data_IF_845186706118
#
_entry.id   IF_845186706118
#
_cell.length_a   1.000
_cell.length_b   1.000
_cell.length_c   1.000
_cell.angle_alpha   90.00
_cell.angle_beta   90.00
_cell.angle_gamma   90.00
#
_symmetry.space_group_name_H-M   'P 1'
#
loop_
_entity.id
_entity.type
_entity.pdbx_description
1 polymer ?
#
# COMPACT_ATOMS: atom_id res chain seq x y z
N UNK A 1 -0.39 -14.45 13.33
CA UNK A 1 0.44 -14.39 11.65
C UNK A 1 1.23 -12.78 11.76
N UNK A 2 3.11 -13.05 12.22
CA UNK A 2 3.18 -11.99 12.13
C UNK A 2 3.34 -10.77 10.45
N UNK A 3 2.68 -9.74 10.68
CA UNK A 3 2.56 -9.06 9.29
C UNK A 3 3.89 -8.38 9.42
N UNK A 4 5.07 -7.88 10.43
CA UNK A 4 6.39 -7.76 10.37
C UNK A 4 7.03 -8.74 9.39
N UNK A 5 7.34 -9.73 8.94
CA UNK A 5 7.84 -10.29 8.52
C UNK A 5 7.62 -10.56 6.62
N UNK A 6 6.08 -9.96 6.42
CA UNK A 6 5.23 -10.21 5.06
C UNK A 6 6.14 -9.01 3.92
N UNK A 7 6.66 -9.80 2.69
CA UNK A 7 7.82 -8.84 1.80
C UNK A 7 6.64 -7.63 1.92
N UNK A 8 5.45 -7.75 1.56
CA UNK A 8 4.63 -6.78 1.21
C UNK A 8 4.40 -5.20 2.23
N UNK A 9 4.51 -5.46 3.17
CA UNK A 9 4.90 -4.86 5.02
C UNK A 9 6.18 -3.94 4.61
N UNK A 10 7.23 -5.28 4.66
CA UNK A 10 8.65 -4.83 4.28
C UNK A 10 9.01 -3.32 3.22
N UNK A 11 8.04 -3.71 1.77
CA UNK A 11 8.24 -2.88 0.86
C UNK A 11 6.93 -1.95 1.39
N UNK A 12 5.98 -1.76 1.87
CA UNK A 12 5.52 -0.71 2.15
C UNK A 12 5.88 0.63 2.85
N UNK A 13 6.79 -0.42 4.39
CA UNK A 13 7.10 0.53 5.54
C UNK A 13 8.41 1.50 4.47
N UNK A 14 9.39 0.59 3.45
CA UNK A 14 10.33 1.51 2.73
C UNK A 14 9.79 2.63 2.07
N UNK A 15 9.13 2.74 1.62
CA UNK A 15 8.13 3.67 0.64
C UNK A 15 7.50 4.42 1.39
N UNK A 16 6.96 4.01 2.59
CA UNK A 16 6.81 5.09 3.96
C UNK A 16 7.55 6.19 4.40
N UNK A 17 8.71 5.24 4.94
CA UNK A 17 10.13 5.68 5.13
C UNK A 17 10.88 7.15 4.02
N UNK A 18 10.98 6.53 2.85
CA UNK A 18 10.58 7.41 1.78
C UNK A 18 9.39 8.80 1.57
N UNK A 19 8.63 8.93 2.90
CA UNK A 19 7.28 9.80 2.49
C UNK A 19 6.64 9.51 1.22
N UNK A 20 6.64 8.70 0.48
CA UNK A 20 5.88 8.36 -0.69
C UNK A 20 4.37 7.99 -0.76
N UNK A 21 4.15 7.30 1.13
CA UNK A 21 3.00 6.79 1.41
C UNK A 21 2.64 7.27 3.25
N UNK A 22 1.18 7.73 2.74
CA UNK A 22 0.67 7.64 4.34
C UNK A 22 1.08 6.98 5.40
N UNK A 23 1.47 7.24 6.52
CA UNK A 23 2.13 6.17 7.18
C UNK A 23 0.45 5.81 8.10
N UNK A 24 -0.73 6.58 8.35
CA UNK A 24 -2.33 5.77 8.95
C UNK A 24 -2.73 6.42 8.10
N UNK A 25 -4.02 5.62 8.25
CA UNK A 25 -5.43 5.66 7.50
C UNK A 25 -6.66 5.65 8.04
N UNK A 26 -7.44 6.59 7.57
CA UNK A 26 -9.18 6.24 8.53
C UNK A 26 -10.18 5.77 8.06
N UNK A 27 -11.28 5.30 8.49
CA UNK A 27 -12.22 4.94 7.87
C UNK A 27 -12.95 5.69 7.38
N UNK A 28 -13.67 5.50 6.46
CA UNK A 28 -14.40 6.75 5.43
C UNK A 28 -15.51 6.16 5.37
N UNK A 29 -15.74 5.05 5.25
CA UNK A 29 -17.65 4.65 5.31
C UNK A 29 -18.41 5.33 6.15
N UNK A 30 -19.23 6.25 5.71
CA UNK A 30 -20.16 6.88 6.47
C UNK A 30 -21.13 6.15 6.94
N UNK A 31 -21.34 5.04 7.09
CA UNK A 31 -22.12 4.01 7.85
C UNK A 31 -21.84 3.06 9.28
N UNK A 32 -20.36 3.93 9.28
CA UNK A 32 -19.48 2.98 10.30
C UNK A 32 -20.04 3.66 11.59
N UNK A 33 -20.06 2.68 13.00
CA UNK A 33 -20.27 3.28 13.86
C UNK A 33 -19.07 3.96 14.30
N UNK A 34 -17.82 3.83 14.15
CA UNK A 34 -16.23 4.13 14.39
C UNK A 34 -15.84 5.43 12.93
N UNK A 35 -16.78 5.74 12.29
CA UNK A 35 -15.95 6.65 11.11
C UNK A 35 -14.95 7.86 11.84
N UNK A 36 -14.16 7.66 10.73
CA UNK A 36 -13.00 8.62 11.61
C UNK A 36 -12.01 8.23 11.85
N UNK A 37 -12.32 6.99 12.39
CA UNK A 37 -11.00 6.39 13.28
C UNK A 37 -10.14 5.70 12.74
N UNK A 38 -9.21 5.62 12.96
CA UNK A 38 -7.79 5.11 12.23
C UNK A 38 -7.92 3.60 12.30
N UNK A 39 -7.46 3.00 11.02
CA UNK A 39 -7.98 1.71 10.42
C UNK A 39 -6.09 1.10 11.06
N UNK A 40 -6.18 -0.22 10.76
CA UNK A 40 -4.75 -0.84 11.14
C UNK A 40 -4.64 -1.80 10.01
N UNK A 41 -3.06 -1.81 9.62
CA UNK A 41 -2.72 -2.77 8.62
C UNK A 41 -3.21 -4.31 9.01
N UNK A 42 -3.80 -4.73 7.91
CA UNK A 42 -4.34 -6.47 7.85
C UNK A 42 -3.88 -7.02 6.54
N UNK A 43 -3.01 -7.87 6.56
CA UNK A 43 -2.95 -8.76 5.25
C UNK A 43 -4.17 -9.42 5.20
N UNK A 44 -4.28 -9.60 3.65
CA UNK A 44 -5.78 -10.32 3.67
C UNK A 44 -5.40 -10.62 2.38
N UNK A 45 -6.49 -12.36 2.39
CA UNK A 45 -6.35 -13.16 0.78
C UNK A 45 -7.68 -12.48 0.20
N UNK A 46 -7.32 -12.74 -1.08
CA UNK A 46 -8.46 -12.47 -2.61
C UNK A 46 -9.12 -13.67 -2.39
N UNK A 47 -8.98 -14.79 -2.02
CA UNK A 47 -9.95 -15.80 -2.35
C UNK A 47 -8.66 -16.83 -1.27
N UNK A 48 -9.78 -18.05 -0.65
CA UNK A 48 -9.32 -18.63 0.44
C UNK A 48 -8.74 -19.97 0.48
N UNK A 49 -8.02 -19.73 -0.90
CA UNK A 49 -7.06 -20.87 -1.46
C UNK A 49 -5.86 -19.62 -2.13
N UNK A 50 -6.14 -18.52 -2.08
CA UNK A 50 -5.02 -17.99 -2.73
C UNK A 50 -3.72 -17.56 -1.99
N UNK A 51 -2.33 -17.95 -2.16
CA UNK A 51 -0.99 -17.95 -1.69
C UNK A 51 -1.34 -16.21 -1.49
N UNK A 52 -1.14 -15.69 -2.58
CA UNK A 52 -1.06 -14.06 -2.51
C UNK A 52 -2.03 -13.43 -1.46
N UNK A 53 -1.24 -12.94 -0.45
CA UNK A 53 -1.74 -12.19 0.82
C UNK A 53 -1.80 -10.52 0.07
N UNK A 54 -2.90 -9.64 0.65
CA UNK A 54 -2.78 -8.31 0.01
C UNK A 54 -2.41 -7.33 1.06
N UNK A 55 -1.50 -6.57 1.45
CA UNK A 55 -1.74 -5.92 2.68
C UNK A 55 -3.00 -4.45 2.70
N UNK A 56 -3.40 -4.37 3.35
CA UNK A 56 -4.52 -3.50 3.29
C UNK A 56 -4.91 -2.51 4.96
N UNK A 57 -5.25 -1.54 4.71
CA UNK A 57 -6.13 -0.71 5.97
C UNK A 57 -7.03 -1.41 6.03
N UNK A 58 -7.62 -1.99 7.08
CA UNK A 58 -8.74 -2.87 7.47
C UNK A 58 -9.40 -1.21 8.97
N UNK A 59 -10.74 -1.44 9.02
CA UNK A 59 -11.50 -0.36 10.00
C UNK A 59 -11.92 -2.10 10.58
N UNK A 60 -11.35 -1.53 12.45
CA UNK A 60 -11.73 -2.65 13.20
C UNK A 60 -13.05 -2.62 13.62
N UNK A 61 -14.06 -1.74 13.40
CA UNK A 61 -15.32 -1.83 13.46
C UNK A 61 -16.77 -2.43 12.27
N UNK A 62 -16.45 -1.35 11.01
CA UNK A 62 -16.83 -2.17 10.11
C UNK A 62 -16.00 -3.20 8.88
N UNK A 63 -15.59 -3.64 9.68
CA UNK A 63 -14.73 -4.13 8.24
C UNK A 63 -14.34 -3.98 7.61
N UNK A 64 -14.39 -2.75 6.72
CA UNK A 64 -14.29 -1.88 5.38
C UNK A 64 -12.51 -2.23 5.24
N UNK A 65 -11.97 -2.60 3.74
CA UNK A 65 -10.84 -2.52 3.26
C UNK A 65 -10.68 -1.34 2.58
N UNK A 66 -9.11 -1.01 2.53
CA UNK A 66 -8.77 0.01 2.19
C UNK A 66 -6.88 -0.30 1.37
N UNK A 67 -7.09 -0.02 0.40
CA UNK A 67 -5.88 -0.07 -0.24
C UNK A 67 -4.71 0.79 0.37
N UNK A 68 -3.35 0.53 0.84
CA UNK A 68 -2.35 1.10 1.36
C UNK A 68 -1.55 2.38 0.74
N UNK A 69 -1.72 1.84 -0.46
CA UNK A 69 -1.71 2.75 -1.69
C UNK A 69 -2.73 4.27 -1.80
N UNK A 70 -3.70 4.12 -1.21
CA UNK A 70 -4.76 5.18 -1.61
C UNK A 70 -4.50 6.57 -0.98
N UNK A 71 -4.81 7.41 -2.28
CA UNK A 71 -4.63 8.49 -1.75
C UNK A 71 -2.95 8.90 -2.59
N UNK A 72 -1.64 8.01 -2.75
CA UNK A 72 -0.94 8.51 -2.95
C UNK A 72 -0.22 8.64 -4.25
N UNK A 73 0.66 8.69 -5.32
CA UNK A 73 0.78 8.43 -6.60
C UNK A 73 0.89 7.19 -6.81
N UNK A 74 1.36 6.15 -6.30
CA UNK A 74 0.50 5.00 -6.44
C UNK A 74 -0.83 4.23 -7.09
N UNK A 75 -1.37 5.19 -6.73
CA UNK A 75 -2.83 4.79 -6.45
C UNK A 75 -3.24 4.74 -7.84
N UNK A 76 -2.69 5.94 -8.90
CA UNK A 76 -2.90 6.72 -10.37
C UNK A 76 -2.69 5.27 -10.93
N UNK A 77 -1.97 3.90 -10.47
CA UNK A 77 -1.45 3.23 -11.86
C UNK A 77 -1.96 2.02 -11.22
N UNK A 78 -2.90 1.21 -12.29
CA UNK A 78 -3.31 0.01 -11.74
C UNK A 78 -2.21 -1.15 -12.37
N UNK A 79 -0.71 -1.17 -12.11
CA UNK A 79 0.05 -2.12 -12.07
C UNK A 79 0.61 -1.88 -10.57
N UNK A 80 1.59 -3.28 -10.18
CA UNK A 80 1.73 -2.81 -8.76
C UNK A 80 2.70 -2.42 -8.66
N UNK A 81 3.13 -1.41 -7.73
CA UNK A 81 4.11 -0.07 -7.16
C UNK A 81 5.21 -0.36 -7.41
N UNK A 82 5.92 -2.17 -7.02
CA UNK A 82 7.27 -2.50 -7.49
C UNK A 82 7.57 -2.70 -8.75
N UNK A 83 6.33 -2.53 -9.68
CA UNK A 83 6.58 -2.03 -11.43
C UNK A 83 6.50 -1.25 -11.68
N UNK A 84 5.97 -0.05 -10.90
CA UNK A 84 5.81 1.25 -11.16
C UNK A 84 7.70 2.03 -10.59
N UNK A 85 7.88 1.49 -9.80
CA UNK A 85 9.41 1.97 -9.12
C UNK A 85 10.52 1.57 -10.27
N UNK A 86 10.32 0.22 -10.51
CA UNK A 86 11.15 -0.11 -11.26
C UNK A 86 11.29 0.59 -12.31
N UNK A 87 10.55 0.81 -13.52
CA UNK A 87 10.08 1.67 -14.08
C UNK A 87 11.14 3.03 -14.23
N UNK A 88 10.52 3.77 -13.02
CA UNK A 88 10.99 5.07 -12.70
C UNK A 88 12.62 4.90 -12.64
N UNK A 89 13.23 4.32 -11.85
CA UNK A 89 14.52 3.52 -11.85
C UNK A 89 15.29 3.96 -13.11
N UNK A 90 14.53 2.90 -14.22
CA UNK A 90 14.98 2.83 -15.46
C UNK A 90 15.07 4.04 -16.32
N UNK A 91 13.75 4.60 -15.95
CA UNK A 91 13.79 6.30 -16.50
C UNK A 91 15.34 7.12 -16.01
N UNK A 92 15.28 7.11 -14.85
CA UNK A 92 16.29 7.81 -14.08
C UNK A 92 17.76 7.67 -15.13
N UNK A 93 17.94 6.44 -14.87
CA UNK A 93 18.85 5.70 -15.01
C UNK A 93 19.61 6.21 -16.78
N UNK A 94 18.60 6.12 -17.81
CA UNK A 94 18.77 6.57 -18.88
C UNK A 94 19.40 8.01 -19.17
N UNK A 95 17.85 8.83 -18.34
CA UNK A 95 18.55 10.40 -18.28
C UNK A 95 19.79 10.83 -18.08
N UNK A 96 20.65 9.98 -16.81
CA UNK A 96 22.05 10.06 -16.32
C UNK A 96 22.69 9.57 -17.35
N UNK A 97 22.78 8.65 -18.13
CA UNK A 97 23.61 8.38 -19.29
C UNK A 97 23.36 9.42 -20.15
N UNK A 98 22.61 10.02 -20.37
CA UNK A 98 22.13 10.98 -21.80
C UNK A 98 23.25 12.26 -21.39
N UNK A 99 23.11 12.59 -20.26
CA UNK A 99 23.78 13.90 -19.69
C UNK A 99 25.49 13.42 -19.45
N UNK A 100 26.09 12.60 -19.66
CA UNK A 100 27.60 12.38 -19.93
C UNK A 100 27.83 12.45 -21.44
#
# INVERSE_FOLDING_TARGET
>A
MNIENDEQYNFFEKLRDFGLLLGVSFCTNVKCKKLGNQMVLNLRKRDKNSEKKLLSWRCNSCTTYKSVYDGSFFSLFRKPPKIIVAIIKCWSGQITIRKT
#
